data_IF_165981840081
#
_entry.id   IF_165981840081
#
_cell.length_a   1.000
_cell.length_b   1.000
_cell.length_c   1.000
_cell.angle_alpha   90.00
_cell.angle_beta   90.00
_cell.angle_gamma   90.00
#
_symmetry.space_group_name_H-M   'P 1'
#
loop_
_entity.id
_entity.type
_entity.pdbx_description
1 polymer ?
#
# COMPACT_ATOMS: atom_id res chain seq x y z
N UNK A 1 -6.32 -22.70 22.03
CA UNK A 1 -7.23 -21.64 20.96
C UNK A 1 -6.09 -21.82 19.34
N UNK A 2 -6.95 -21.84 18.22
CA UNK A 2 -6.28 -21.74 17.27
C UNK A 2 -5.73 -20.60 16.89
N UNK A 3 -4.60 -20.68 16.34
CA UNK A 3 -4.10 -19.37 16.38
C UNK A 3 -4.76 -19.04 14.64
N UNK A 4 -5.24 -17.69 14.33
CA UNK A 4 -5.54 -17.03 13.60
C UNK A 4 -5.00 -17.04 12.18
N UNK A 5 -3.93 -17.85 12.22
CA UNK A 5 -3.02 -18.25 11.35
C UNK A 5 -3.24 -19.24 10.75
N UNK A 6 -3.85 -20.04 11.23
CA UNK A 6 -4.45 -21.75 10.97
C UNK A 6 -6.44 -21.61 9.93
N UNK A 7 -6.41 -20.43 10.27
CA UNK A 7 -7.87 -20.12 9.37
C UNK A 7 -7.59 -19.47 7.95
N UNK A 8 -6.03 -18.45 8.01
CA UNK A 8 -5.98 -18.22 6.36
C UNK A 8 -4.73 -18.43 5.51
N UNK A 9 -4.91 -20.19 5.77
CA UNK A 9 -3.80 -20.98 5.70
C UNK A 9 -4.25 -21.57 3.92
N UNK A 10 -5.83 -21.90 3.94
CA UNK A 10 -6.81 -22.33 2.81
C UNK A 10 -6.26 -21.20 1.15
N UNK A 11 -6.68 -19.53 1.63
CA UNK A 11 -6.50 -18.24 0.60
C UNK A 11 -5.09 -18.21 0.57
N UNK A 12 -4.26 -18.89 0.86
CA UNK A 12 -2.59 -19.11 -0.23
C UNK A 12 -2.54 -20.41 -1.26
N UNK A 13 -3.73 -20.96 -1.43
CA UNK A 13 -3.30 -22.43 -1.78
C UNK A 13 -3.42 -22.47 -3.20
N UNK A 14 -2.95 -21.80 -4.40
CA UNK A 14 -2.73 -22.80 -5.82
C UNK A 14 -1.50 -22.74 -6.37
N UNK A 15 -0.72 -22.68 -5.31
CA UNK A 15 1.28 -22.65 -5.55
C UNK A 15 1.42 -24.05 -5.15
N UNK A 16 2.30 -24.86 -6.43
CA UNK A 16 3.07 -26.15 -6.18
C UNK A 16 4.58 -25.73 -5.29
N UNK A 17 4.70 -26.50 -4.57
CA UNK A 17 6.06 -26.41 -3.93
C UNK A 17 6.96 -26.56 -4.88
N UNK A 18 8.14 -25.08 -4.60
CA UNK A 18 9.27 -25.59 -5.44
C UNK A 18 10.89 -25.69 -4.50
N UNK A 19 11.92 -26.36 -4.53
CA UNK A 19 12.95 -26.33 -4.04
C UNK A 19 13.63 -25.62 -2.75
N UNK A 20 13.23 -25.43 -1.87
CA UNK A 20 13.98 -24.34 -0.71
C UNK A 20 15.62 -24.85 -0.76
N UNK A 21 16.80 -24.21 -1.21
CA UNK A 21 17.97 -24.54 -1.09
C UNK A 21 18.63 -23.68 0.14
N UNK A 22 18.80 -24.57 0.88
CA UNK A 22 19.85 -23.54 2.47
C UNK A 22 21.16 -23.76 2.24
N UNK A 23 21.70 -23.17 2.23
CA UNK A 23 23.55 -22.52 2.24
C UNK A 23 23.81 -22.83 3.48
N UNK A 24 24.66 -23.21 3.98
CA UNK A 24 25.17 -23.26 5.75
C UNK A 24 26.64 -22.11 5.39
N UNK A 25 26.28 -20.92 5.18
CA UNK A 25 27.02 -19.88 5.96
C UNK A 25 26.95 -19.24 7.06
N UNK A 26 27.99 -18.70 7.70
CA UNK A 26 28.15 -17.92 8.92
C UNK A 26 26.90 -17.05 9.15
N UNK A 27 26.55 -16.19 7.85
CA UNK A 27 25.55 -15.24 7.87
C UNK A 27 24.38 -16.37 7.27
N UNK A 28 22.96 -16.14 7.63
CA UNK A 28 21.76 -16.83 6.50
C UNK A 28 21.08 -16.30 5.73
N UNK A 29 21.61 -16.37 4.58
CA UNK A 29 20.67 -16.07 2.99
C UNK A 29 19.28 -17.28 2.73
N UNK A 30 18.18 -17.13 2.73
CA UNK A 30 17.53 -17.38 2.14
C UNK A 30 17.20 -17.56 0.59
N UNK A 31 17.49 -18.55 -0.07
CA UNK A 31 17.34 -18.27 -1.39
C UNK A 31 16.02 -19.05 -2.09
N UNK A 32 14.98 -18.85 -2.78
CA UNK A 32 14.08 -19.32 -3.00
C UNK A 32 13.60 -19.50 -4.31
N UNK A 33 13.86 -20.27 -4.56
CA UNK A 33 12.99 -20.37 -6.02
C UNK A 33 11.93 -20.43 -6.05
N UNK A 34 11.19 -19.99 -7.27
CA UNK A 34 10.34 -19.75 -7.50
C UNK A 34 9.26 -20.60 -7.53
N UNK A 35 8.49 -21.27 -6.93
CA UNK A 35 7.36 -21.49 -6.90
C UNK A 35 6.79 -22.26 -5.80
N UNK A 36 6.95 -21.69 -4.96
CA UNK A 36 5.50 -22.28 -4.27
C UNK A 36 5.11 -20.97 -2.90
N UNK A 37 4.40 -20.80 -3.19
CA UNK A 37 3.77 -19.69 -2.62
C UNK A 37 3.82 -19.84 -1.56
N UNK A 38 3.23 -21.02 -1.02
CA UNK A 38 2.62 -21.55 0.19
C UNK A 38 4.02 -22.12 0.99
N UNK A 39 4.36 -22.32 0.57
CA UNK A 39 5.66 -23.48 1.37
C UNK A 39 6.43 -21.79 1.55
N UNK A 40 6.73 -21.00 1.00
CA UNK A 40 6.85 -19.79 1.14
C UNK A 40 6.47 -18.99 2.70
N UNK A 41 5.65 -18.99 2.82
CA UNK A 41 5.14 -18.64 3.89
C UNK A 41 5.43 -19.68 5.02
N UNK A 42 5.74 -20.61 4.83
CA UNK A 42 5.94 -21.39 5.58
C UNK A 42 7.78 -21.82 6.04
N UNK A 43 7.94 -21.20 5.10
CA UNK A 43 9.47 -20.73 4.99
C UNK A 43 10.04 -19.77 5.63
N UNK A 44 8.94 -19.10 5.71
CA UNK A 44 9.31 -17.79 6.37
C UNK A 44 9.13 -17.71 7.84
N UNK A 45 8.22 -18.31 7.79
CA UNK A 45 7.50 -18.06 9.09
C UNK A 45 8.29 -19.13 9.81
N UNK A 46 8.91 -20.08 9.32
CA UNK A 46 10.10 -21.15 9.53
C UNK A 46 11.15 -20.37 9.93
N UNK A 47 11.14 -20.03 8.82
CA UNK A 47 12.78 -19.24 9.34
C UNK A 47 12.65 -18.02 10.70
N UNK A 48 11.82 -17.46 10.81
CA UNK A 48 11.44 -16.89 12.38
C UNK A 48 10.84 -17.73 13.22
N UNK A 49 10.27 -18.30 12.79
CA UNK A 49 9.09 -18.69 13.81
C UNK A 49 9.61 -20.51 13.88
N UNK A 50 10.62 -20.66 13.77
CA UNK A 50 10.59 -22.25 14.03
C UNK A 50 11.76 -22.11 15.33
N UNK A 51 11.63 -23.06 16.42
CA UNK A 51 12.46 -23.26 17.37
C UNK A 51 13.68 -23.82 17.08
N UNK A 52 14.19 -24.15 16.04
CA UNK A 52 15.15 -25.19 15.63
C UNK A 52 15.15 -24.22 14.52
N UNK A 53 15.61 -22.82 14.46
CA UNK A 53 16.19 -21.94 12.93
C UNK A 53 17.62 -21.91 13.44
N UNK A 54 18.40 -21.82 12.54
CA UNK A 54 19.74 -21.98 12.59
C UNK A 54 20.80 -21.03 12.80
N UNK A 55 19.51 -19.72 13.20
CA UNK A 55 20.24 -18.34 13.23
C UNK A 55 19.30 -17.08 12.36
N UNK A 56 19.71 -15.74 12.97
CA UNK A 56 19.08 -14.80 12.21
C UNK A 56 19.20 -14.73 10.89
N UNK A 57 18.33 -14.83 9.87
CA UNK A 57 18.06 -14.68 8.59
C UNK A 57 18.49 -13.26 8.40
N UNK A 58 19.27 -12.53 7.82
CA UNK A 58 20.21 -11.28 7.16
C UNK A 58 19.12 -10.67 6.19
N UNK A 59 19.16 -11.61 5.13
CA UNK A 59 18.04 -10.89 3.70
C UNK A 59 17.84 -12.41 2.98
N UNK A 60 16.44 -11.84 2.56
CA UNK A 60 15.78 -13.38 1.68
C UNK A 60 15.44 -13.03 0.05
N UNK A 61 15.86 -13.42 -0.86
CA UNK A 61 15.95 -13.36 -2.39
C UNK A 61 15.17 -14.41 -2.88
N UNK A 62 13.66 -13.86 -3.40
CA UNK A 62 12.82 -15.16 -4.60
C UNK A 62 13.26 -14.78 -5.32
N UNK A 63 13.51 -16.28 -6.03
CA UNK A 63 13.63 -16.19 -7.37
C UNK A 63 12.85 -16.76 -8.43
N UNK A 64 11.81 -15.65 -9.40
CA UNK A 64 10.83 -16.01 -10.53
C UNK A 64 11.49 -16.57 -11.69
N UNK A 65 11.86 -16.88 -12.11
CA UNK A 65 12.14 -17.46 -13.53
C UNK A 65 11.63 -18.71 -14.12
N UNK A 66 10.82 -18.35 -14.85
CA UNK A 66 9.55 -19.27 -15.34
C UNK A 66 9.95 -19.69 -16.65
N UNK A 67 11.52 -18.90 -17.46
CA UNK A 67 11.98 -19.15 -19.09
C UNK A 67 13.20 -19.83 -18.61
N UNK A 68 13.49 -20.28 -19.68
CA UNK A 68 15.01 -20.88 -19.33
C UNK A 68 15.68 -19.37 -20.31
N UNK A 69 15.08 -18.70 -21.09
CA UNK A 69 16.22 -17.74 -21.61
C UNK A 69 15.47 -16.26 -21.01
N UNK A 70 16.37 -15.42 -20.34
CA UNK A 70 16.21 -14.12 -19.45
C UNK A 70 16.30 -13.44 -20.43
N UNK A 71 15.78 -12.03 -20.92
CA UNK A 71 15.90 -11.05 -21.41
C UNK A 71 15.97 -9.71 -20.54
N UNK A 72 15.30 -10.19 -19.42
CA UNK A 72 15.61 -8.55 -18.46
C UNK A 72 15.13 -9.40 -17.28
N UNK A 73 15.79 -8.51 -15.53
CA UNK A 73 15.17 -8.68 -14.44
C UNK A 73 14.34 -7.89 -13.80
N UNK A 74 13.48 -7.76 -13.48
CA UNK A 74 11.93 -7.55 -13.16
C UNK A 74 12.37 -7.42 -11.46
N UNK A 75 12.68 -6.42 -10.86
CA UNK A 75 12.77 -6.56 -9.41
C UNK A 75 12.28 -5.89 -8.70
N UNK A 76 11.30 -7.04 -8.10
CA UNK A 76 10.06 -5.98 -7.34
C UNK A 76 10.07 -6.08 -6.03
N UNK A 77 10.07 -4.50 -5.22
CA UNK A 77 10.73 -4.66 -3.66
C UNK A 77 9.19 -4.85 -2.88
N UNK A 78 8.35 -4.28 -3.38
CA UNK A 78 7.10 -3.81 -2.55
C UNK A 78 6.17 -5.10 -1.97
N UNK A 79 6.21 -4.75 -0.59
CA UNK A 79 6.08 -5.83 0.62
C UNK A 79 4.28 -5.47 0.98
N UNK A 80 4.41 -6.52 2.18
CA UNK A 80 3.02 -5.98 3.19
C UNK A 80 3.02 -4.41 3.58
N UNK A 81 1.69 -3.49 3.10
CA UNK A 81 1.53 -2.34 3.68
C UNK A 81 2.38 -1.64 3.08
N UNK A 82 2.96 -2.08 1.87
CA UNK A 82 3.83 -1.16 1.34
C UNK A 82 5.30 -0.96 1.71
N UNK A 83 5.75 -1.81 2.78
CA UNK A 83 6.82 -1.64 2.95
C UNK A 83 8.31 -2.35 1.82
N UNK A 84 9.06 -1.44 2.32
CA UNK A 84 10.07 -1.73 0.91
C UNK A 84 11.58 -2.01 1.84
N UNK A 85 12.40 -2.86 1.18
CA UNK A 85 13.44 -3.67 1.93
C UNK A 85 14.70 -2.71 2.09
N UNK A 86 15.42 -2.92 2.42
CA UNK A 86 16.61 -1.65 2.44
C UNK A 86 17.07 -1.58 1.50
N UNK A 87 17.66 -0.29 0.96
CA UNK A 87 17.96 0.09 -0.58
C UNK A 87 19.27 -0.43 -0.94
N UNK A 88 19.90 -0.89 0.05
CA UNK A 88 21.48 -1.26 -0.18
C UNK A 88 21.05 -2.75 -1.04
N UNK A 89 20.24 -3.31 -0.51
CA UNK A 89 19.85 -4.86 -0.80
C UNK A 89 19.49 -4.46 -2.28
N UNK A 90 18.60 -3.55 -2.75
CA UNK A 90 18.10 -3.25 -4.05
C UNK A 90 19.31 -2.67 -4.84
N UNK A 91 20.17 -2.02 -4.52
CA UNK A 91 21.27 -1.43 -5.49
C UNK A 91 22.51 -2.43 -5.44
N UNK A 92 22.67 -3.65 -4.52
CA UNK A 92 23.24 -4.92 -4.51
C UNK A 92 22.66 -5.50 -5.84
N UNK A 93 21.74 -5.90 -6.18
CA UNK A 93 20.97 -6.98 -6.82
C UNK A 93 21.13 -6.10 -8.14
N UNK A 94 20.56 -4.41 -8.36
CA UNK A 94 20.70 -3.95 -9.54
C UNK A 94 22.38 -4.05 -9.89
N UNK A 95 23.21 -3.48 -9.35
CA UNK A 95 24.39 -3.61 -9.71
C UNK A 95 25.31 -4.85 -10.33
N UNK A 96 24.48 -5.97 -9.65
CA UNK A 96 25.57 -7.11 -9.87
C UNK A 96 25.11 -7.85 -11.04
N UNK A 97 23.53 -7.75 -11.28
CA UNK A 97 22.70 -7.80 -12.81
C UNK A 97 22.94 -7.42 -14.14
N UNK A 98 23.41 -5.97 -13.49
CA UNK A 98 23.68 -5.54 -14.70
C UNK A 98 25.81 -5.52 -14.65
N UNK A 99 26.47 -6.00 -13.66
CA UNK A 99 27.70 -6.29 -14.33
C UNK A 99 27.38 -8.01 -15.22
N UNK A 100 26.66 -8.83 -14.67
CA UNK A 100 26.55 -9.42 -16.44
C UNK A 100 25.41 -9.26 -17.15
N UNK A 101 25.70 -8.32 -17.52
CA UNK A 101 24.84 -7.52 -18.61
C UNK A 101 23.44 -8.22 -18.92
N UNK A 102 22.75 -8.04 -17.37
CA UNK A 102 21.58 -8.26 -17.93
C UNK A 102 20.71 -6.82 -17.52
N UNK A 103 19.70 -6.55 -18.37
CA UNK A 103 18.71 -5.48 -18.05
C UNK A 103 17.87 -5.61 -16.95
N UNK A 104 18.36 -4.30 -15.79
CA UNK A 104 17.17 -4.45 -14.74
C UNK A 104 15.78 -3.58 -14.86
N UNK A 105 15.00 -4.04 -14.45
CA UNK A 105 13.80 -3.09 -14.67
C UNK A 105 12.92 -3.21 -13.64
N UNK A 106 12.31 -1.95 -13.44
CA UNK A 106 11.51 -1.79 -12.21
C UNK A 106 10.07 -1.94 -12.74
N UNK A 107 8.86 -2.46 -11.89
CA UNK A 107 7.12 -2.78 -12.70
C UNK A 107 7.48 -3.31 -13.97
N UNK A 108 8.65 -3.75 -14.59
CA UNK A 108 8.83 -4.45 -16.35
C UNK A 108 9.14 -2.76 -17.18
N UNK A 109 9.75 -1.80 -16.27
CA UNK A 109 9.60 -0.60 -16.73
C UNK A 109 11.44 -0.66 -16.89
N UNK A 110 12.16 -0.38 -18.00
CA UNK A 110 13.48 0.25 -18.03
C UNK A 110 13.70 1.87 -18.53
N UNK A 111 14.82 2.09 -17.58
CA UNK A 111 15.25 2.99 -17.13
C UNK A 111 15.64 4.15 -18.67
N UNK A 112 14.90 5.84 -18.70
CA UNK A 112 14.58 6.23 -19.52
C UNK A 112 16.40 6.73 -20.14
N UNK A 113 16.63 6.50 -21.65
CA UNK A 113 18.53 6.43 -21.66
C UNK A 113 18.66 8.32 -21.48
N UNK A 114 17.78 9.05 -21.45
CA UNK A 114 17.94 10.50 -21.44
C UNK A 114 16.85 11.29 -19.93
N UNK A 115 17.55 11.01 -18.46
CA UNK A 115 16.81 11.55 -17.64
C UNK A 115 16.56 13.01 -17.70
N UNK A 116 17.20 13.19 -18.02
CA UNK A 116 17.44 15.32 -17.80
C UNK A 116 16.33 15.87 -18.87
N UNK A 117 16.14 14.89 -20.29
CA UNK A 117 15.13 15.84 -21.15
C UNK A 117 13.60 15.80 -20.29
N UNK A 118 12.80 16.37 -20.90
CA UNK A 118 11.73 16.37 -20.42
C UNK A 118 10.90 15.26 -20.63
N UNK A 119 10.99 14.88 -21.73
CA UNK A 119 10.14 13.34 -22.14
C UNK A 119 10.70 12.10 -20.89
N UNK A 120 12.01 12.47 -20.70
CA UNK A 120 12.67 10.99 -19.80
C UNK A 120 11.63 11.70 -17.98
N UNK A 121 11.86 13.04 -17.77
CA UNK A 121 11.42 13.61 -16.60
C UNK A 121 10.05 13.20 -16.42
N UNK A 122 9.20 13.19 -17.81
CA UNK A 122 7.67 12.51 -17.67
C UNK A 122 7.85 11.00 -17.45
N UNK A 123 8.44 10.24 -18.26
CA UNK A 123 8.76 9.32 -18.25
C UNK A 123 9.47 8.43 -16.68
N UNK A 124 9.62 9.02 -15.70
CA UNK A 124 10.44 8.77 -14.33
C UNK A 124 9.47 9.00 -13.45
N UNK A 125 8.92 10.29 -13.46
CA UNK A 125 7.24 10.63 -13.04
C UNK A 125 6.18 9.62 -12.85
N UNK A 126 6.19 9.05 -14.27
CA UNK A 126 5.04 7.83 -14.40
C UNK A 126 5.52 6.75 -13.99
N UNK A 127 6.77 6.49 -13.76
CA UNK A 127 7.64 5.34 -13.55
C UNK A 127 7.26 5.43 -11.35
N UNK A 128 7.90 6.39 -11.23
CA UNK A 128 7.23 7.14 -9.48
C UNK A 128 6.03 6.79 -9.46
N UNK A 129 4.83 7.31 -9.79
CA UNK A 129 3.65 7.01 -9.79
C UNK A 129 3.08 5.63 -9.95
N UNK A 130 3.39 4.81 -11.12
CA UNK A 130 3.35 3.54 -11.22
C UNK A 130 3.31 2.57 -9.53
N UNK A 131 5.05 3.15 -9.17
CA UNK A 131 5.70 2.44 -7.67
C UNK A 131 4.63 2.90 -7.02
N UNK A 132 4.51 4.05 -6.71
CA UNK A 132 3.96 4.96 -5.42
C UNK A 132 1.70 3.94 -5.34
N UNK A 133 1.33 3.66 -6.41
CA UNK A 133 0.00 3.20 -6.76
C UNK A 133 0.17 1.94 -6.12
N UNK A 134 1.40 0.90 -6.40
CA UNK A 134 1.03 -0.32 -6.10
C UNK A 134 1.83 -0.38 -4.80
N UNK A 135 2.45 0.36 -4.52
CA UNK A 135 2.86 0.69 -2.64
C UNK A 135 1.77 0.73 -1.89
N UNK A 136 0.96 1.83 -2.57
CA UNK A 136 0.33 2.47 -1.52
C UNK A 136 -1.17 1.37 -1.52
N UNK A 137 -1.49 0.11 -2.27
CA UNK A 137 -2.38 -0.96 -2.34
C UNK A 137 -1.73 -1.59 -1.24
N UNK A 138 -0.34 -1.57 -0.22
CA UNK A 138 -0.39 -2.49 0.23
C UNK A 138 0.35 -3.78 0.04
N UNK A 139 -0.44 -4.49 -1.50
CA UNK A 139 -0.64 -5.75 -1.41
C UNK A 139 1.12 -5.99 -1.87
N UNK A 140 2.05 -7.14 -1.36
CA UNK A 140 3.39 -7.32 -1.86
C UNK A 140 3.17 -8.11 -3.41
N UNK A 141 3.97 -7.48 -4.43
CA UNK A 141 4.20 -7.80 -5.33
C UNK A 141 5.22 -8.88 -6.01
N UNK A 142 5.07 -10.11 -4.62
CA UNK A 142 6.14 -10.93 -4.44
C UNK A 142 6.17 -11.59 -3.09
N UNK A 143 6.33 -13.18 -3.27
CA UNK A 143 6.55 -13.95 -2.15
C UNK A 143 7.52 -12.90 -0.98
N UNK A 144 8.46 -12.27 -1.48
CA UNK A 144 9.49 -11.40 -0.35
C UNK A 144 8.84 -10.39 0.50
N UNK A 145 7.23 -10.47 0.11
CA UNK A 145 6.86 -9.11 1.25
C UNK A 145 6.36 -10.52 2.76
N UNK A 146 6.17 -11.34 2.57
CA UNK A 146 5.84 -12.76 3.93
C UNK A 146 6.89 -12.60 4.34
N UNK A 147 8.82 -11.85 4.44
CA UNK A 147 9.53 -12.03 4.66
C UNK A 147 9.39 -10.47 5.68
N UNK A 148 9.11 -9.77 5.10
CA UNK A 148 9.01 -8.11 5.39
C UNK A 148 8.58 -8.63 6.92
N UNK A 149 7.03 -8.88 6.90
CA UNK A 149 6.78 -9.04 8.07
C UNK A 149 7.42 -9.90 9.71
N UNK A 150 8.07 -10.49 9.04
CA UNK A 150 9.06 -10.90 9.84
C UNK A 150 10.12 -10.09 10.30
N UNK A 151 10.21 -9.14 10.02
CA UNK A 151 11.63 -7.94 9.76
C UNK A 151 13.11 -8.39 9.35
N UNK A 152 12.88 -9.35 7.86
CA UNK A 152 13.99 -9.76 7.09
C UNK A 152 13.42 -9.26 5.90
N UNK A 153 14.79 -8.32 5.56
CA UNK A 153 14.91 -7.75 4.30
C UNK A 153 15.18 -8.97 3.13
N UNK A 154 14.05 -8.18 2.11
CA UNK A 154 14.30 -9.43 1.10
C UNK A 154 13.25 -8.76 -0.20
N UNK A 155 13.52 -9.38 -1.46
CA UNK A 155 12.66 -8.80 -2.56
C UNK A 155 12.85 -9.79 -3.57
N UNK A 156 12.32 -9.66 -4.89
CA UNK A 156 11.84 -10.53 -5.60
C UNK A 156 12.94 -10.18 -6.93
N UNK A 157 13.46 -10.98 -7.63
CA UNK A 157 14.26 -11.09 -8.61
C UNK A 157 13.17 -12.05 -9.71
N UNK A 158 12.59 -11.46 -10.66
CA UNK A 158 11.74 -12.01 -11.64
C UNK A 158 12.24 -11.82 -13.21
N UNK A 159 12.59 -13.06 -13.32
CA UNK A 159 13.06 -13.16 -14.96
C UNK A 159 12.21 -12.95 -16.02
N UNK A 160 12.07 -12.08 -16.85
CA UNK A 160 11.26 -11.99 -18.07
C UNK A 160 11.42 -11.98 -19.13
N UNK A 161 10.83 -12.81 -20.34
CA UNK A 161 11.71 -13.09 -21.46
C UNK A 161 10.46 -12.05 -22.63
N UNK A 162 11.33 -11.34 -23.03
CA UNK A 162 10.70 -10.33 -24.40
C UNK A 162 11.15 -10.64 -26.33
N UNK A 163 10.60 -11.17 -26.71
CA UNK A 163 10.71 -11.71 -27.85
C UNK A 163 11.67 -10.64 -28.85
N UNK A 164 12.58 -11.15 -29.58
CA UNK A 164 13.73 -10.26 -30.06
C UNK A 164 14.84 -9.72 -29.51
N UNK A 165 15.04 -9.97 -28.61
CA UNK A 165 16.10 -9.44 -27.11
C UNK A 165 16.92 -10.74 -27.29
N UNK A 166 18.10 -10.32 -27.42
CA UNK A 166 19.19 -11.55 -27.00
C UNK A 166 18.66 -12.20 -25.11
N UNK A 167 18.48 -13.00 -25.19
CA UNK A 167 18.24 -13.94 -23.57
C UNK A 167 20.23 -13.78 -23.57
N UNK A 168 20.19 -13.84 -21.82
CA UNK A 168 21.41 -14.31 -21.54
C UNK A 168 21.17 -15.07 -20.98
N UNK A 169 22.31 -16.69 -20.99
CA UNK A 169 22.46 -17.98 -20.42
C UNK A 169 22.28 -17.75 -18.52
N UNK A 170 22.09 -18.98 -18.29
CA UNK A 170 21.96 -19.04 -17.13
C UNK A 170 23.04 -19.30 -16.39
N UNK A 171 24.03 -19.43 -16.50
CA UNK A 171 25.66 -19.30 -16.60
C UNK A 171 25.53 -18.01 -15.85
N UNK A 172 25.24 -16.78 -16.46
CA UNK A 172 25.13 -15.19 -15.95
C UNK A 172 24.49 -14.85 -14.83
N UNK A 173 23.35 -15.86 -15.11
CA UNK A 173 22.31 -15.40 -13.66
C UNK A 173 22.86 -16.35 -12.50
N UNK A 174 23.56 -17.36 -12.38
CA UNK A 174 24.36 -18.13 -11.22
C UNK A 174 25.65 -17.48 -10.84
N UNK A 175 26.23 -16.55 -11.54
CA UNK A 175 27.54 -16.02 -11.20
C UNK A 175 26.38 -14.41 -10.55
N UNK A 176 25.32 -14.45 -11.32
CA UNK A 176 25.14 -12.66 -10.15
C UNK A 176 24.57 -12.99 -8.85
N UNK A 177 23.74 -14.25 -8.96
CA UNK A 177 23.39 -14.79 -7.82
C UNK A 177 24.25 -15.02 -6.86
N UNK A 178 25.46 -15.44 -7.10
CA UNK A 178 26.26 -16.17 -6.73
C UNK A 178 27.25 -14.52 -6.02
N UNK A 179 27.38 -13.70 -6.65
CA UNK A 179 28.03 -12.20 -6.57
C UNK A 179 26.71 -11.67 -5.35
N UNK A 180 25.64 -11.96 -5.12
CA UNK A 180 24.86 -11.30 -4.20
C UNK A 180 25.36 -12.16 -3.17
N UNK A 181 25.40 -13.44 -3.25
CA UNK A 181 25.48 -14.50 -1.81
C UNK A 181 27.05 -14.09 -1.34
N UNK A 182 27.61 -14.10 -2.41
CA UNK A 182 29.26 -13.63 -1.44
C UNK A 182 29.19 -11.89 -0.71
N UNK A 183 28.16 -11.13 -1.20
CA UNK A 183 28.46 -9.59 -0.95
C UNK A 183 27.45 -9.45 0.24
N UNK A 184 26.09 -10.40 0.34
CA UNK A 184 26.04 -10.44 1.96
C UNK A 184 26.59 -11.30 2.84
N UNK A 185 26.73 -12.12 2.70
CA UNK A 185 27.75 -12.71 2.97
C UNK A 185 29.13 -12.65 3.92
N UNK A 186 29.83 -11.24 3.47
CA UNK A 186 30.55 -10.60 3.27
C UNK A 186 30.41 -9.25 4.58
N UNK A 187 28.96 -9.12 4.51
CA UNK A 187 28.90 -7.67 5.55
C UNK A 187 28.73 -8.36 6.75
N UNK A 188 29.94 -7.36 7.12
CA UNK A 188 30.55 -7.02 9.10
C UNK A 188 29.19 -6.84 9.71
N UNK A 189 27.89 -6.25 9.39
CA UNK A 189 27.15 -5.66 10.01
C UNK A 189 25.72 -5.84 9.71
N UNK A 190 24.58 -6.17 10.43
CA UNK A 190 23.39 -5.80 9.54
C UNK A 190 22.94 -5.10 8.85
N UNK A 191 22.15 -5.19 8.08
CA UNK A 191 21.26 -3.81 7.86
C UNK A 191 20.64 -3.55 8.52
N UNK A 192 21.00 -2.60 9.24
CA UNK A 192 20.41 -1.78 10.18
C UNK A 192 20.39 0.16 10.33
N UNK A 193 21.20 0.26 9.33
CA UNK A 193 21.22 2.01 8.89
C UNK A 193 19.90 2.04 7.76
N UNK A 194 19.11 2.73 7.90
CA UNK A 194 18.05 2.63 7.07
C UNK A 194 17.73 3.78 6.07
N UNK A 195 18.04 3.03 5.26
CA UNK A 195 17.36 3.58 3.37
C UNK A 195 15.94 2.69 3.57
N UNK A 196 15.40 2.55 4.43
CA UNK A 196 13.85 2.51 4.27
C UNK A 196 12.72 3.32 3.68
N UNK A 197 12.76 4.22 3.83
CA UNK A 197 12.19 5.45 3.17
C UNK A 197 12.56 5.82 2.17
N UNK A 198 11.97 5.84 1.32
CA UNK A 198 12.75 6.08 -0.10
C UNK A 198 11.96 5.73 -1.36
N UNK A 199 11.75 5.82 -2.56
CA UNK A 199 10.72 5.86 -3.53
C UNK A 199 11.71 6.13 -4.51
N UNK A 200 11.48 5.39 -5.47
CA UNK A 200 12.34 4.45 -7.04
C UNK A 200 11.42 5.04 -8.02
N UNK A 201 12.26 6.31 -8.77
CA UNK A 201 11.64 6.85 -10.05
C UNK A 201 12.60 6.16 -10.83
N UNK A 202 13.36 5.61 -10.84
CA UNK A 202 14.22 4.43 -11.74
C UNK A 202 14.89 3.79 -10.95
N UNK A 203 15.84 2.61 -11.69
CA UNK A 203 16.51 1.77 -11.02
C UNK A 203 18.15 1.96 -10.42
N UNK A 204 18.55 3.52 -11.38
CA UNK A 204 19.25 3.58 -10.64
C UNK A 204 19.41 4.77 -9.80
N UNK A 205 18.04 5.46 -9.59
CA UNK A 205 17.92 7.15 -8.89
C UNK A 205 16.87 6.65 -7.98
N UNK A 206 16.94 7.48 -6.40
CA UNK A 206 16.15 7.38 -5.44
C UNK A 206 15.94 8.45 -5.05
N UNK A 207 14.52 8.58 -4.37
CA UNK A 207 14.17 9.86 -3.55
C UNK A 207 13.78 9.71 -2.06
N UNK A 208 15.03 10.51 -1.24
CA UNK A 208 14.76 10.21 -0.15
C UNK A 208 13.61 10.59 1.12
N UNK A 209 13.96 10.35 2.24
CA UNK A 209 13.07 11.28 3.31
C UNK A 209 12.64 12.45 3.52
N UNK A 210 14.17 13.08 3.01
CA UNK A 210 14.51 14.19 3.42
C UNK A 210 13.79 15.32 1.79
N UNK A 211 13.60 14.66 0.95
CA UNK A 211 13.09 14.97 -0.53
C UNK A 211 11.44 14.84 -0.17
N UNK A 212 10.99 14.01 0.02
CA UNK A 212 9.39 14.08 -0.31
C UNK A 212 8.37 14.38 0.80
N UNK A 213 9.47 14.23 2.18
CA UNK A 213 8.62 14.83 3.40
C UNK A 213 8.41 16.63 3.37
N UNK A 214 9.16 17.07 3.09
CA UNK A 214 8.46 18.71 2.86
C UNK A 214 7.61 18.80 2.18
N UNK A 215 7.68 18.48 1.11
CA UNK A 215 6.31 18.64 0.22
C UNK A 215 4.97 18.01 0.76
N UNK A 216 4.78 17.00 1.42
CA UNK A 216 3.85 16.39 2.45
C UNK A 216 3.67 17.15 3.36
N UNK A 217 4.51 17.54 4.22
CA UNK A 217 4.23 18.53 5.36
C UNK A 217 3.62 19.90 5.14
N UNK A 218 4.06 19.91 3.94
CA UNK A 218 3.47 21.31 3.61
C UNK A 218 1.79 21.04 2.73
N UNK A 219 1.58 20.18 2.53
CA UNK A 219 0.14 19.37 2.15
C UNK A 219 -0.82 19.21 3.54
N UNK A 220 -0.14 18.94 4.38
CA UNK A 220 -0.68 18.80 5.83
C UNK A 220 -0.85 19.98 6.54
N UNK A 221 0.18 20.72 6.51
CA UNK A 221 0.06 22.40 6.59
C UNK A 221 -0.81 23.38 6.50
N UNK A 222 -0.92 23.10 5.36
CA UNK A 222 -2.21 24.17 4.50
C UNK A 222 -3.45 23.77 5.14
N UNK A 223 -3.73 22.27 5.70
CA UNK A 223 -4.67 22.09 6.18
C UNK A 223 -5.01 23.04 7.16
N UNK A 224 -4.30 22.58 8.49
CA UNK A 224 -3.77 22.65 9.50
C UNK A 224 -4.01 24.62 9.88
N UNK A 225 -3.27 25.17 9.01
CA UNK A 225 -3.60 26.36 8.72
C UNK A 225 -4.53 26.91 8.08
N UNK A 226 -5.99 26.48 7.64
CA UNK A 226 -6.58 26.81 7.22
C UNK A 226 -7.59 26.78 8.16
N UNK A 227 -7.14 25.39 9.33
CA UNK A 227 -8.30 25.18 10.44
C UNK A 227 -7.70 26.53 11.43
N UNK A 228 -6.66 26.96 11.52
CA UNK A 228 -6.09 27.92 12.57
C UNK A 228 -6.84 29.40 12.22
N UNK A 229 -6.79 29.72 10.39
CA UNK A 229 -7.51 30.85 9.64
C UNK A 229 -9.13 30.11 10.24
N UNK A 230 -9.58 29.35 9.36
CA UNK A 230 -11.42 29.21 10.55
C UNK A 230 -11.46 29.65 12.03
N UNK A 231 -10.72 29.52 12.98
CA UNK A 231 -10.69 29.42 14.47
C UNK A 231 -10.31 30.75 14.97
N UNK A 232 -9.64 31.42 14.12
CA UNK A 232 -9.42 33.03 13.95
C UNK A 232 -10.00 33.81 13.98
N UNK A 233 -10.84 33.48 12.60
CA UNK A 233 -11.91 34.76 11.67
C UNK A 233 -13.25 34.24 12.79
N UNK A 234 -13.56 33.18 13.55
CA UNK A 234 -14.38 33.32 14.75
C UNK A 234 -14.68 34.71 15.56
N UNK A 235 -13.28 35.27 15.99
CA UNK A 235 -13.00 36.41 17.17
C UNK A 235 -13.97 37.44 16.13
N UNK A 236 -13.73 37.80 14.77
CA UNK A 236 -14.41 39.01 14.22
C UNK A 236 -15.77 39.23 13.94
N UNK A 237 -16.59 38.05 13.97
CA UNK A 237 -18.26 38.33 13.64
C UNK A 237 -18.79 37.51 15.15
N UNK A 238 -18.54 38.03 15.69
CA UNK A 238 -19.54 37.49 17.11
C UNK A 238 -21.00 37.73 16.62
N UNK A 239 -21.71 36.80 16.29
CA UNK A 239 -23.11 36.81 15.59
C UNK A 239 -23.02 35.39 16.92
N UNK A 240 -24.28 35.97 18.29
CA UNK A 240 -24.40 35.11 19.57
C UNK A 240 -25.51 34.05 18.97
N UNK A 241 -25.35 33.71 17.73
CA UNK A 241 -26.25 32.14 17.50
C UNK A 241 -25.50 31.06 17.08
N UNK A 242 -24.40 31.22 16.93
CA UNK A 242 -23.80 29.91 16.67
C UNK A 242 -22.22 29.69 17.61
N UNK A 243 -23.02 28.58 18.09
CA UNK A 243 -21.79 27.97 19.56
C UNK A 243 -20.67 27.57 18.67
N UNK A 244 -19.66 27.79 19.35
CA UNK A 244 -18.02 27.19 18.82
C UNK A 244 -17.33 26.72 20.52
N UNK A 245 -18.98 25.76 20.81
CA UNK A 245 -18.53 24.59 21.80
C UNK A 245 -18.21 23.30 21.31
N UNK A 246 -16.58 23.25 21.33
CA UNK A 246 -16.23 21.96 20.83
C UNK A 246 -16.14 20.37 22.15
N UNK A 247 -16.97 21.15 23.32
CA UNK A 247 -17.46 19.88 24.04
C UNK A 247 -19.13 19.43 22.93
N UNK A 248 -19.82 19.95 22.16
CA UNK A 248 -20.84 19.92 21.44
C UNK A 248 -20.93 18.70 20.42
N UNK A 249 -18.83 18.56 19.56
CA UNK A 249 -18.73 17.92 18.68
C UNK A 249 -18.24 16.43 19.42
N UNK A 250 -18.30 16.39 20.90
CA UNK A 250 -17.94 15.31 21.30
C UNK A 250 -19.07 13.88 20.75
N UNK A 251 -20.44 14.24 20.79
CA UNK A 251 -20.99 13.32 19.98
C UNK A 251 -20.69 12.61 18.58
N UNK A 252 -20.33 13.95 17.68
CA UNK A 252 -19.37 12.77 16.98
C UNK A 252 -18.10 12.49 17.02
N UNK A 253 -17.51 12.66 17.85
CA UNK A 253 -16.17 11.86 17.81
C UNK A 253 -16.70 10.91 18.48
N UNK A 254 -17.21 10.31 19.90
CA UNK A 254 -17.55 9.18 20.22
C UNK A 254 -18.29 8.51 18.93
N UNK A 255 -19.39 9.34 18.12
CA UNK A 255 -20.02 8.02 17.09
C UNK A 255 -19.01 7.71 15.96
N UNK A 256 -17.57 8.59 15.63
CA UNK A 256 -17.02 8.12 14.51
C UNK A 256 -16.16 7.14 15.08
N UNK A 257 -15.68 7.17 17.33
CA UNK A 257 -14.66 6.65 17.25
C UNK A 257 -15.38 4.80 17.39
N UNK A 258 -16.95 4.88 17.86
CA UNK A 258 -17.89 3.60 17.39
C UNK A 258 -18.30 3.37 16.21
N UNK A 259 -17.93 3.89 15.00
CA UNK A 259 -17.83 3.22 14.03
C UNK A 259 -16.56 2.46 13.23
N UNK A 260 -15.21 3.56 13.92
CA UNK A 260 -13.95 3.04 13.80
C UNK A 260 -13.63 1.68 14.20
N UNK A 261 -14.33 1.49 15.81
CA UNK A 261 -14.20 -0.09 16.13
C UNK A 261 -15.21 -1.14 15.79
N UNK A 262 -15.89 -0.39 15.17
CA UNK A 262 -17.19 -1.36 14.25
C UNK A 262 -16.59 -1.69 13.01
N UNK A 263 -15.81 -0.95 11.95
CA UNK A 263 -15.01 -1.31 11.13
C UNK A 263 -13.60 -2.28 11.27
N UNK A 264 -13.00 -2.33 12.43
CA UNK A 264 -11.84 -2.71 13.00
C UNK A 264 -12.21 -3.91 13.52
N UNK A 265 -13.32 -4.30 14.23
CA UNK A 265 -13.81 -5.80 14.08
C UNK A 265 -14.28 -6.71 12.90
N UNK A 266 -14.88 -5.83 11.89
CA UNK A 266 -15.64 -6.50 11.18
C UNK A 266 -15.43 -7.58 10.34
N UNK A 267 -14.09 -7.82 9.94
CA UNK A 267 -13.69 -8.63 9.30
C UNK A 267 -13.48 -10.21 10.49
N UNK A 268 -13.07 -9.82 11.38
CA UNK A 268 -12.95 -11.40 12.64
C UNK A 268 -15.05 -11.25 12.56
N UNK A 269 -15.39 -10.59 12.73
CA UNK A 269 -17.08 -11.22 12.96
C UNK A 269 -17.97 -11.82 11.44
N UNK A 270 -17.31 -10.94 10.49
CA UNK A 270 -17.72 -11.55 9.04
C UNK A 270 -17.30 -12.55 8.47
N UNK A 271 -16.23 -13.51 8.79
CA UNK A 271 -15.34 -14.54 8.62
C UNK A 271 -16.57 -15.33 9.47
N UNK A 272 -16.31 -14.85 10.99
CA UNK A 272 -17.61 -15.87 11.66
C UNK A 272 -18.64 -15.98 11.41
N UNK A 273 -19.55 -15.07 10.75
CA UNK A 273 -20.55 -15.34 9.93
C UNK A 273 -21.00 -15.89 9.01
N UNK A 274 -20.00 -15.98 8.35
CA UNK A 274 -19.87 -16.89 6.77
C UNK A 274 -19.98 -18.05 6.87
N UNK A 275 -18.51 -18.55 8.38
CA UNK A 275 -18.27 -19.70 8.99
C UNK A 275 -19.67 -20.51 9.18
N UNK A 276 -20.63 -19.91 10.32
CA UNK A 276 -21.64 -20.00 11.03
C UNK A 276 -22.73 -20.79 10.14
N UNK A 277 -22.98 -19.45 9.18
CA UNK A 277 -24.17 -19.71 8.20
C UNK A 277 -23.81 -20.87 6.92
N UNK A 278 -22.96 -21.26 6.76
CA UNK A 278 -22.32 -22.15 5.81
C UNK A 278 -22.87 -21.24 4.46
N UNK A 279 -22.03 -20.16 4.02
CA UNK A 279 -23.48 -19.72 2.90
C UNK A 279 -22.12 -19.84 1.45
N UNK A 280 -21.77 -20.57 1.39
CA UNK A 280 -20.60 -21.47 0.43
C UNK A 280 -19.34 -20.35 -0.37
N UNK A 281 -19.47 -18.72 0.09
CA UNK A 281 -19.15 -17.86 -0.21
C UNK A 281 -17.95 -17.76 -0.19
N UNK A 282 -16.41 -17.11 -0.90
CA UNK A 282 -15.18 -17.06 -0.03
C UNK A 282 -15.16 -16.44 1.05
N UNK A 283 -14.24 -16.58 1.87
CA UNK A 283 -13.97 -15.53 3.00
C UNK A 283 -14.03 -13.95 2.75
N UNK A 284 -13.50 -13.73 1.52
CA UNK A 284 -12.73 -12.91 0.81
C UNK A 284 -13.93 -11.71 0.33
N UNK A 285 -14.79 -12.64 -0.32
CA UNK A 285 -16.02 -11.65 -0.60
C UNK A 285 -16.90 -11.08 0.73
N UNK A 286 -17.58 -12.22 1.16
CA UNK A 286 -17.99 -11.68 2.12
C UNK A 286 -17.50 -10.61 3.40
N UNK A 287 -16.07 -10.49 4.01
CA UNK A 287 -15.66 -9.60 4.46
C UNK A 287 -15.41 -8.26 3.51
N UNK A 288 -15.16 -8.41 2.15
CA UNK A 288 -15.07 -7.46 0.95
C UNK A 288 -16.69 -6.66 0.94
N UNK A 289 -17.55 -7.65 0.52
CA UNK A 289 -19.10 -6.93 0.57
C UNK A 289 -19.43 -6.48 1.63
N UNK A 290 -19.09 -7.02 2.91
CA UNK A 290 -19.64 -6.66 4.14
C UNK A 290 -19.08 -4.94 4.64
N UNK A 291 -17.32 -4.68 4.06
CA UNK A 291 -17.13 -3.50 4.45
C UNK A 291 -17.71 -2.55 3.29
N UNK A 292 -18.22 -2.90 2.14
CA UNK A 292 -19.03 -1.98 1.58
C UNK A 292 -20.24 -1.66 1.81
N UNK A 293 -21.25 -2.72 2.69
CA UNK A 293 -22.28 -2.53 3.13
C UNK A 293 -22.05 -1.53 4.11
N UNK A 294 -21.53 -1.65 4.98
CA UNK A 294 -20.98 -1.28 6.33
C UNK A 294 -20.93 0.71 5.87
N UNK A 295 -20.12 0.43 4.93
CA UNK A 295 -19.66 1.94 4.44
C UNK A 295 -20.76 2.63 3.96
N UNK A 296 -22.14 2.17 2.66
CA UNK A 296 -23.23 2.71 2.48
C UNK A 296 -23.66 3.00 4.03
N UNK A 297 -24.02 1.95 4.68
CA UNK A 297 -24.88 2.54 5.98
C UNK A 297 -24.32 3.34 6.64
N UNK A 298 -23.08 3.51 7.20
CA UNK A 298 -22.36 4.39 7.92
C UNK A 298 -22.65 6.00 7.08
N UNK A 299 -22.44 6.24 5.56
CA UNK A 299 -23.03 7.35 4.82
C UNK A 299 -24.29 7.66 5.17
N UNK A 300 -24.99 7.00 4.89
CA UNK A 300 -26.47 6.79 5.40
C UNK A 300 -26.90 7.38 6.70
N UNK A 301 -26.35 6.93 7.72
CA UNK A 301 -26.06 7.36 8.93
C UNK A 301 -25.94 8.51 9.66
N UNK A 302 -24.35 9.00 8.72
CA UNK A 302 -24.23 10.32 9.05
C UNK A 302 -25.19 11.36 8.21
N UNK A 303 -25.55 10.82 6.66
CA UNK A 303 -26.44 12.02 6.47
C UNK A 303 -27.62 12.46 7.15
N UNK A 304 -28.14 11.13 7.36
CA UNK A 304 -29.73 11.96 8.37
C UNK A 304 -28.89 11.86 9.73
N UNK A 305 -28.21 11.14 10.80
CA UNK A 305 -27.94 11.78 12.08
C UNK A 305 -27.38 13.12 12.36
N UNK A 306 -26.08 13.08 11.18
CA UNK A 306 -25.35 14.66 11.17
C UNK A 306 -26.22 15.56 11.03
N UNK A 307 -27.37 15.36 10.04
CA UNK A 307 -27.83 16.70 10.04
C UNK A 307 -29.06 16.99 11.01
N UNK A 308 -29.50 16.09 12.16
CA UNK A 308 -30.39 16.09 12.89
C UNK A 308 -29.39 16.93 14.01
N UNK A 309 -28.16 16.56 14.04
CA UNK A 309 -27.77 16.25 15.07
C UNK A 309 -27.09 17.91 15.35
N UNK A 310 -26.95 18.58 14.39
CA UNK A 310 -25.97 20.14 13.56
C UNK A 310 -27.14 20.70 13.99
N UNK A 311 -28.48 20.43 13.48
CA UNK A 311 -29.29 21.31 13.92
C UNK A 311 -30.15 21.44 15.25
N UNK A 312 -29.90 20.58 15.88
CA UNK A 312 -30.05 20.23 17.09
C UNK A 312 -29.49 20.97 18.18
N UNK A 313 -27.75 20.59 17.94
CA UNK A 313 -26.94 21.32 19.01
C UNK A 313 -26.79 23.23 18.41
N UNK A 314 -27.49 23.18 17.22
CA UNK A 314 -26.69 24.53 16.93
C UNK A 314 -25.18 25.10 16.48
N UNK A 315 -24.64 24.11 16.26
CA UNK A 315 -22.93 23.79 16.03
C UNK A 315 -22.94 24.10 14.84
N UNK A 316 -22.09 25.68 14.69
CA UNK A 316 -21.50 26.56 13.50
C UNK A 316 -21.02 25.00 12.73
N UNK A 317 -21.10 25.16 11.23
CA UNK A 317 -20.68 24.43 10.24
C UNK A 317 -18.92 24.66 9.96
N UNK A 318 -18.58 26.01 10.34
CA UNK A 318 -17.13 26.28 10.48
C UNK A 318 -16.63 25.59 11.84
N UNK A 319 -17.25 25.07 12.79
CA UNK A 319 -16.62 24.60 14.13
C UNK A 319 -16.69 23.40 13.64
N UNK A 320 -17.32 22.18 12.82
CA UNK A 320 -17.55 20.97 12.11
C UNK A 320 -16.02 21.29 11.31
N UNK A 321 -16.34 22.21 10.53
CA UNK A 321 -14.69 22.10 9.07
C UNK A 321 -13.57 22.13 10.19
N UNK A 322 -13.14 23.06 11.00
CA UNK A 322 -11.80 22.96 11.68
C UNK A 322 -11.28 22.09 12.32
N UNK A 323 -12.64 21.03 12.90
CA UNK A 323 -12.43 19.51 13.37
C UNK A 323 -12.00 19.13 12.75
N UNK A 324 -12.81 18.88 11.51
CA UNK A 324 -12.58 17.72 10.25
C UNK A 324 -10.82 18.44 9.33
N UNK A 325 -10.74 19.56 9.69
CA UNK A 325 -9.52 19.41 8.90
C UNK A 325 -7.79 19.21 9.92
N UNK A 326 -8.09 19.40 11.43
CA UNK A 326 -7.59 18.67 12.11
C UNK A 326 -7.32 17.47 12.12
N UNK A 327 -8.47 16.56 12.47
CA UNK A 327 -8.75 15.27 12.28
C UNK A 327 -8.05 14.97 11.38
N UNK A 328 -8.54 15.17 10.04
CA UNK A 328 -7.65 14.79 8.87
C UNK A 328 -6.30 14.91 8.61
N UNK A 329 -6.10 16.07 8.96
CA UNK A 329 -4.35 16.73 8.91
C UNK A 329 -3.46 15.33 10.16
N UNK A 330 -4.25 14.93 10.83
CA UNK A 330 -3.36 14.64 12.26
C UNK A 330 -3.68 12.78 11.39
N UNK A 331 -4.59 11.85 10.81
CA UNK A 331 -4.94 10.81 10.37
C UNK A 331 -4.24 11.06 9.32
N UNK A 332 -4.04 11.80 8.46
CA UNK A 332 -2.71 11.78 7.27
C UNK A 332 -1.41 11.63 7.80
N UNK A 333 -1.11 12.28 8.35
CA UNK A 333 0.34 12.04 9.12
C UNK A 333 0.30 10.79 9.93
N UNK A 334 -0.49 9.96 10.03
CA UNK A 334 -0.52 8.62 11.03
C UNK A 334 -0.57 7.78 10.31
N UNK A 335 -1.64 7.75 8.79
CA UNK A 335 -1.43 7.07 7.39
C UNK A 335 0.27 6.93 6.75
N UNK A 336 0.69 8.01 6.44
CA UNK A 336 1.96 8.32 6.11
C UNK A 336 3.09 7.65 6.64
N UNK A 337 2.87 7.83 8.37
CA UNK A 337 4.00 7.04 8.60
C UNK A 337 3.64 5.09 8.93
N UNK A 338 2.65 4.78 8.49
CA UNK A 338 2.88 3.42 7.95
C UNK A 338 3.03 2.68 6.66
N UNK A 339 2.17 3.45 5.94
CA UNK A 339 2.04 3.67 3.96
C UNK A 339 2.37 5.00 4.15
N UNK A 340 3.88 5.22 3.17
CA UNK A 340 4.17 6.75 2.94
C UNK A 340 3.53 7.04 1.88
N UNK A 341 3.74 6.66 0.65
CA UNK A 341 3.05 6.28 -0.86
C UNK A 341 0.97 6.57 -0.95
N UNK A 342 0.48 5.68 0.20
CA UNK A 342 -0.54 5.94 0.99
C UNK A 342 -0.74 6.98 1.35
N UNK A 343 -0.11 7.55 2.00
CA UNK A 343 -0.80 9.07 2.62
C UNK A 343 -0.16 9.83 1.73
N UNK A 344 0.73 10.01 1.26
CA UNK A 344 0.93 11.18 -0.24
C UNK A 344 -0.06 11.13 -0.89
N UNK A 345 -0.18 10.27 -2.29
CA UNK A 345 -1.36 9.91 -2.56
C UNK A 345 -2.98 10.38 -2.13
N UNK A 346 -3.16 9.87 -0.93
CA UNK A 346 -4.48 9.98 -0.34
C UNK A 346 -4.66 11.57 -0.27
N UNK A 347 -3.72 12.38 0.53
CA UNK A 347 -3.32 13.78 1.04
C UNK A 347 -3.49 14.99 -0.12
N UNK A 348 -2.94 14.15 -1.68
CA UNK A 348 -3.18 14.97 -2.89
C UNK A 348 -3.92 14.79 -2.97
N UNK A 349 -5.09 14.16 -3.06
CA UNK A 349 -6.08 14.48 -3.21
C UNK A 349 -7.59 14.99 -2.13
N UNK A 350 -7.14 14.47 -0.74
CA UNK A 350 -8.29 14.44 0.33
C UNK A 350 -7.59 16.17 0.10
N UNK A 351 -6.23 17.02 0.79
CA UNK A 351 -6.22 18.49 1.46
C UNK A 351 -7.03 19.10 0.44
N UNK A 352 -6.87 19.37 -1.20
CA UNK A 352 -7.71 20.36 -2.01
C UNK A 352 -9.27 20.56 -1.97
N UNK A 353 -9.63 19.10 -1.91
CA UNK A 353 -11.15 18.92 -1.55
C UNK A 353 -11.75 19.40 -0.16
N UNK A 354 -11.00 18.92 1.03
CA UNK A 354 -11.17 19.85 2.04
C UNK A 354 -10.85 20.90 2.47
N UNK A 355 -10.27 21.57 1.90
CA UNK A 355 -9.99 23.27 1.87
C UNK A 355 -11.12 23.87 0.96
N UNK A 356 -11.09 23.20 -0.25
CA UNK A 356 -12.45 23.88 -0.46
C UNK A 356 -13.92 24.07 -0.48
N UNK A 357 -14.26 22.75 0.34
CA UNK A 357 -15.49 22.26 0.72
C UNK A 357 -16.04 23.06 1.97
N UNK A 358 -15.85 24.56 1.24
CA UNK A 358 -16.88 25.43 2.13
C UNK A 358 -18.45 25.65 2.06
N UNK A 359 -18.86 25.51 3.01
CA UNK A 359 -20.67 25.59 3.06
C UNK A 359 -20.81 26.53 1.98
N UNK A 360 -21.49 26.25 0.67
CA UNK A 360 -22.08 27.21 -0.11
C UNK A 360 -23.43 26.81 -0.40
N UNK A 361 -24.54 28.16 -0.77
CA UNK A 361 -25.86 28.39 -0.39
C UNK A 361 -26.64 27.69 -1.62
N UNK A 362 -25.61 27.87 -2.71
CA UNK A 362 -26.22 27.20 -4.35
C UNK A 362 -26.33 26.07 -4.63
N UNK A 363 -27.57 25.55 -4.82
CA UNK A 363 -27.77 23.98 -4.83
C UNK A 363 -26.51 23.08 -5.40
N UNK A 364 -26.29 23.77 -6.96
CA UNK A 364 -25.10 23.11 -8.02
C UNK A 364 -24.23 23.01 -7.24
N UNK A 365 -23.59 24.40 -6.61
CA UNK A 365 -22.61 23.59 -5.81
C UNK A 365 -22.54 22.64 -4.52
N UNK A 366 -24.09 22.73 -3.89
CA UNK A 366 -23.58 21.71 -3.25
C UNK A 366 -23.55 20.09 -3.44
N UNK A 367 -24.55 19.83 -4.74
CA UNK A 367 -24.27 18.73 -5.20
C UNK A 367 -22.73 18.29 -5.89
N UNK A 368 -22.03 19.24 -6.26
CA UNK A 368 -20.63 19.10 -6.97
C UNK A 368 -19.78 18.74 -5.30
N UNK A 369 -20.05 19.67 -4.76
CA UNK A 369 -19.44 18.89 -2.92
C UNK A 369 -19.53 17.95 -2.51
N UNK A 370 -20.78 17.63 -2.60
CA UNK A 370 -21.47 15.98 -2.34
C UNK A 370 -20.74 15.00 -2.92
N UNK A 371 -20.72 15.33 -4.68
CA UNK A 371 -19.87 14.09 -5.36
C UNK A 371 -18.48 14.19 -4.88
N UNK A 372 -17.84 15.20 -4.89
CA UNK A 372 -16.18 15.12 -4.60
C UNK A 372 -15.94 14.56 -2.61
N UNK A 373 -17.09 14.65 -2.33
CA UNK A 373 -16.53 13.96 -0.76
C UNK A 373 -16.96 12.59 -0.93
N UNK A 374 -17.86 11.93 -1.82
CA UNK A 374 -17.94 10.50 -1.61
C UNK A 374 -16.80 9.74 -2.94
N UNK A 375 -16.12 10.84 -3.92
CA UNK A 375 -15.10 10.52 -4.30
C UNK A 375 -14.02 10.09 -3.56
N UNK A 376 -13.96 10.93 -2.65
CA UNK A 376 -12.89 11.04 -1.93
C UNK A 376 -12.87 10.04 -0.80
N UNK A 377 -14.10 9.04 -0.53
CA UNK A 377 -14.22 8.17 0.37
C UNK A 377 -13.24 7.35 0.20
N UNK A 378 -12.71 6.36 1.25
CA UNK A 378 -11.80 5.25 1.23
C UNK A 378 -12.05 4.45 -0.11
N UNK A 379 -12.77 3.73 0.21
CA UNK A 379 -13.35 2.74 -0.69
C UNK A 379 -13.44 2.78 -2.31
N UNK A 380 -14.16 4.46 -2.36
CA UNK A 380 -13.71 5.19 -3.38
C UNK A 380 -12.59 5.01 -4.49
N UNK A 381 -11.74 5.76 -3.42
CA UNK A 381 -10.17 6.09 -3.75
C UNK A 381 -9.08 4.46 -3.88
N UNK A 382 -9.90 3.68 -2.43
CA UNK A 382 -9.41 2.38 -3.06
C UNK A 382 -9.64 1.30 -4.89
N UNK A 383 -10.93 1.75 -5.01
CA UNK A 383 -11.17 1.63 -6.43
C UNK A 383 -10.79 2.45 -7.49
N UNK A 384 -10.40 3.57 -7.67
CA UNK A 384 -9.98 4.24 -8.71
C UNK A 384 -8.76 3.83 -8.65
N UNK A 385 -7.64 3.65 -7.32
CA UNK A 385 -6.67 3.46 -7.59
C UNK A 385 -5.76 1.99 -8.26
N UNK A 386 -6.84 0.69 -7.80
CA UNK A 386 -6.86 -0.59 -8.21
C UNK A 386 -7.32 -0.51 -9.68
N UNK A 387 -7.94 0.43 -10.07
CA UNK A 387 -8.74 0.45 -11.43
C UNK A 387 -7.53 1.14 -12.63
N UNK A 388 -6.76 2.11 -12.27
CA UNK A 388 -5.56 2.74 -12.70
C UNK A 388 -4.25 1.42 -13.22
N UNK A 389 -4.38 0.94 -12.10
CA UNK A 389 -3.42 -0.17 -11.88
C UNK A 389 -3.65 -1.30 -13.01
N UNK A 390 -4.71 -1.71 -12.97
CA UNK A 390 -5.47 -2.50 -13.79
C UNK A 390 -5.22 -2.24 -15.30
N UNK A 391 -5.62 -0.83 -15.68
CA UNK A 391 -5.14 -0.29 -16.75
C UNK A 391 -3.97 -0.15 -17.56
N UNK A 392 -2.80 -0.53 -16.62
CA UNK A 392 -1.51 -0.77 -16.83
C UNK A 392 -1.20 -1.98 -16.40
N UNK A 393 -1.71 -2.58 -15.99
CA UNK A 393 -0.94 -4.06 -15.88
C UNK A 393 -1.29 -5.12 -16.65
N UNK A 394 -2.73 -4.76 -17.18
CA UNK A 394 -3.75 -5.21 -18.37
C UNK A 394 -4.24 -4.30 -19.60
N UNK A 395 -3.18 -3.97 -20.17
CA UNK A 395 -4.15 -2.72 -21.38
C UNK A 395 -4.62 -3.33 -22.38
N UNK A 396 -4.27 -4.90 -22.79
CA UNK A 396 -5.23 -5.73 -23.67
C UNK A 396 -6.65 -5.92 -23.06
N UNK A 397 -6.93 -6.02 -22.20
CA UNK A 397 -8.21 -6.37 -21.44
C UNK A 397 -9.11 -5.13 -21.80
N UNK A 398 -8.67 -4.32 -21.57
CA UNK A 398 -9.79 -3.07 -21.60
C UNK A 398 -10.80 -3.01 -22.86
N UNK A 399 -10.65 -3.92 -23.67
CA UNK A 399 -11.67 -4.11 -24.55
C UNK A 399 -12.34 -5.54 -24.60
N UNK A 400 -12.84 -6.17 -22.72
CA UNK A 400 -13.12 -6.76 -22.34
C UNK A 400 -13.20 -6.75 -21.16
N UNK A 401 -14.76 -5.79 -21.17
CA UNK A 401 -14.52 -4.75 -19.85
C UNK A 401 -15.49 -6.11 -18.69
N UNK A 402 -16.45 -7.01 -19.09
CA UNK A 402 -16.51 -7.85 -18.09
C UNK A 402 -14.93 -8.41 -17.52
N UNK A 403 -14.07 -9.08 -18.18
CA UNK A 403 -12.72 -9.28 -17.85
C UNK A 403 -12.32 -8.26 -16.68
N UNK A 404 -11.97 -7.52 -17.35
CA UNK A 404 -11.53 -6.27 -16.97
C UNK A 404 -11.79 -6.08 -15.69
N UNK A 405 -13.46 -5.57 -15.64
CA UNK A 405 -14.00 -5.35 -14.24
C UNK A 405 -13.67 -6.20 -13.38
N UNK A 406 -13.61 -7.74 -13.91
CA UNK A 406 -13.20 -8.77 -12.89
C UNK A 406 -12.11 -8.83 -12.30
N UNK A 407 -11.05 -8.37 -12.72
CA UNK A 407 -9.60 -8.41 -12.59
C UNK A 407 -9.60 -6.89 -11.25
N UNK A 408 -10.08 -5.93 -11.78
CA UNK A 408 -10.41 -4.60 -10.42
C UNK A 408 -10.62 -4.98 -9.64
N UNK A 409 -12.24 -6.22 -9.60
CA UNK A 409 -12.64 -6.32 -8.77
C UNK A 409 -11.77 -7.10 -7.55
N UNK A 410 -11.29 -8.28 -8.25
CA UNK A 410 -10.02 -9.01 -7.79
C UNK A 410 -8.83 -8.12 -6.67
N UNK A 411 -8.54 -7.27 -7.59
CA UNK A 411 -7.27 -6.54 -7.00
C UNK A 411 -7.87 -5.49 -5.93
N UNK A 412 -8.91 -4.72 -6.10
CA UNK A 412 -9.37 -4.29 -4.83
C UNK A 412 -9.93 -4.70 -3.85
N UNK A 413 -10.36 -6.08 -4.03
CA UNK A 413 -10.41 -7.17 -2.84
C UNK A 413 -9.41 -7.59 -1.83
N UNK A 414 -8.60 -7.77 -2.38
CA UNK A 414 -6.80 -8.18 -2.16
C UNK A 414 -6.58 -6.66 -1.40
N UNK A 415 -6.46 -5.70 -2.06
CA UNK A 415 -6.00 -4.44 -1.62
C UNK A 415 -6.57 -4.13 0.07
N UNK A 416 -8.21 -4.61 0.23
CA UNK A 416 -8.97 -4.27 1.05
C UNK A 416 -8.12 -5.27 2.11
N UNK A 417 -8.62 -6.62 1.77
CA UNK A 417 -8.02 -7.70 2.88
C UNK A 417 -6.78 -7.54 3.24
N UNK A 418 -5.83 -7.15 2.53
CA UNK A 418 -4.17 -7.41 2.97
C UNK A 418 -4.41 -5.93 4.36
N UNK A 419 -4.71 -4.74 3.66
CA UNK A 419 -4.69 -3.37 4.44
C UNK A 419 -5.77 -3.73 6.03
N UNK A 420 -6.42 -4.75 5.88
CA UNK A 420 -7.92 -4.76 7.28
C UNK A 420 -6.53 -5.99 7.96
N UNK A 421 -6.10 -6.91 6.98
CA UNK A 421 -4.89 -7.85 8.13
C UNK A 421 -4.19 -7.24 8.60
N UNK A 422 -3.33 -6.41 8.10
CA UNK A 422 -2.11 -5.52 8.33
C UNK A 422 -2.28 -5.10 9.58
N UNK A 423 -3.29 -4.12 9.26
CA UNK A 423 -3.83 -3.13 10.14
C UNK A 423 -4.62 -3.66 11.50
N UNK A 424 -4.98 -5.13 11.32
CA UNK A 424 -5.09 -5.15 13.17
C UNK A 424 -3.83 -6.10 13.67
N UNK A 425 -2.55 -6.29 13.31
CA UNK A 425 -1.60 -6.72 13.50
C UNK A 425 -0.62 -5.54 13.80
N UNK A 426 -0.87 -4.48 13.78
CA UNK A 426 0.09 -3.47 14.10
C UNK A 426 -0.44 -2.53 15.35
#
# INVERSE_FOLDING_TARGET
MPSISDSLMPVLAPYKPQLIWSCRMKKYLILMXXXXXXXXXXXXXXXXXLDARAGAIQAAINLELPYEKISHIDVRIEGLNGQLPNLDLVNLVHRLFQQERFTTTLKEREDYPDPFSMEGWIYSASSLLSLMVSQATGVPTGNHGLFHRFGIEALTVAGSYKRGWHGSNFLLMGRAIEGIMRSLNNLQERFHQSFFFYLLPATNRYISIGVYMPPFGLMIGAMLLQAVALYISRKEKSDEKESWNFLNLGSFLLYSTICGLIFHSAPEKLTKFNRYMALGLSTEDVVFGGFCMLSILHCMLISTFGARTLSTQRLSAKCVQCAILLLTSTLMYAVAMGNVSLGVLTCLVISPVFSIAKAVSQRFFQYCRRLLLILVHPLCLLFIATFIDTCRVFPEEINQPLKFLGKTHSAAQRALIYAVIDGTFY
#
